data_IF_765654224648
#
_entry.id   IF_765654224648
#
_cell.length_a   1.000
_cell.length_b   1.000
_cell.length_c   1.000
_cell.angle_alpha   90.00
_cell.angle_beta   90.00
_cell.angle_gamma   90.00
#
_symmetry.space_group_name_H-M   'P 1'
#
loop_
_entity.id
_entity.type
_entity.pdbx_description
1 polymer ?
#
# COMPACT_ATOMS: atom_id res chain seq x y z
N UNK A 1 -8.23 26.47 -23.41
CA UNK A 1 -7.19 26.35 -22.35
C UNK A 1 -5.95 27.16 -22.67
N UNK A 2 -4.82 26.77 -22.09
CA UNK A 2 -3.56 27.47 -22.32
C UNK A 2 -2.44 26.47 -22.62
N UNK A 3 -2.21 25.55 -21.70
CA UNK A 3 -1.16 24.55 -21.86
C UNK A 3 -1.36 23.39 -20.89
N UNK A 4 -0.83 22.23 -21.25
CA UNK A 4 -0.94 21.04 -20.41
C UNK A 4 -0.14 21.21 -19.12
N UNK A 5 -0.72 21.92 -18.16
CA UNK A 5 -0.06 22.16 -16.88
C UNK A 5 -0.83 21.50 -15.74
N UNK A 6 -1.35 20.31 -16.00
CA UNK A 6 -2.11 19.57 -14.99
C UNK A 6 -1.24 18.49 -14.34
N UNK A 7 -1.58 18.11 -13.09
CA UNK A 7 -0.83 17.08 -12.37
C UNK A 7 -1.01 15.69 -12.97
N UNK A 8 0.01 14.85 -12.83
CA UNK A 8 -0.03 13.49 -13.37
C UNK A 8 0.05 12.45 -12.26
N UNK A 9 0.82 12.76 -11.21
CA UNK A 9 0.98 11.85 -10.09
C UNK A 9 0.84 12.59 -8.77
N UNK A 10 0.02 12.06 -7.87
CA UNK A 10 -0.20 12.67 -6.56
C UNK A 10 0.24 11.72 -5.45
N UNK A 11 0.62 12.29 -4.31
CA UNK A 11 1.05 11.49 -3.18
C UNK A 11 1.53 12.33 -2.01
N UNK A 12 1.70 11.68 -0.86
CA UNK A 12 2.15 12.39 0.34
C UNK A 12 3.45 11.78 0.86
N UNK A 13 4.41 12.66 1.18
CA UNK A 13 5.70 12.21 1.69
C UNK A 13 5.67 12.04 3.21
N UNK A 14 5.82 10.80 3.66
CA UNK A 14 5.80 10.51 5.09
C UNK A 14 6.94 11.22 5.81
N UNK A 15 6.68 11.67 7.03
CA UNK A 15 7.67 12.37 7.83
C UNK A 15 8.85 11.47 8.14
N UNK A 16 10.09 12.01 8.10
CA UNK A 16 11.30 11.24 8.38
C UNK A 16 11.21 10.45 9.67
N UNK A 17 10.40 10.92 10.60
CA UNK A 17 10.21 10.24 11.89
C UNK A 17 9.40 8.97 11.73
N UNK A 18 8.29 9.07 10.99
CA UNK A 18 7.41 7.92 10.76
C UNK A 18 8.16 6.80 10.03
N UNK A 19 8.84 7.15 8.96
CA UNK A 19 9.60 6.18 8.18
C UNK A 19 10.54 5.37 9.07
N UNK A 20 11.09 6.03 10.08
CA UNK A 20 12.01 5.38 11.02
C UNK A 20 11.28 4.33 11.84
N UNK A 21 10.10 4.71 12.35
CA UNK A 21 9.30 3.79 13.16
C UNK A 21 8.70 2.68 12.30
N UNK A 22 8.15 3.07 11.15
CA UNK A 22 7.54 2.10 10.23
C UNK A 22 8.57 1.09 9.75
N UNK A 23 9.75 1.58 9.37
CA UNK A 23 10.82 0.70 8.89
C UNK A 23 11.21 -0.32 9.95
N UNK A 24 11.30 0.15 11.20
CA UNK A 24 11.66 -0.72 12.31
C UNK A 24 10.65 -1.85 12.47
N UNK A 25 9.39 -1.54 12.21
CA UNK A 25 8.32 -2.53 12.32
C UNK A 25 8.38 -3.53 11.17
N UNK A 26 8.62 -3.04 9.97
CA UNK A 26 8.71 -3.89 8.79
C UNK A 26 9.84 -4.91 8.94
N UNK A 27 11.00 -4.43 9.37
CA UNK A 27 12.16 -5.29 9.56
C UNK A 27 11.87 -6.40 10.57
N UNK A 28 11.31 -6.01 11.71
CA UNK A 28 10.97 -6.96 12.77
C UNK A 28 10.00 -8.02 12.24
N UNK A 29 9.12 -7.61 11.34
CA UNK A 29 8.15 -8.52 10.77
C UNK A 29 8.83 -9.61 9.94
N UNK A 30 9.66 -9.19 9.00
CA UNK A 30 10.37 -10.13 8.13
C UNK A 30 11.14 -11.15 8.96
N UNK A 31 11.66 -10.72 10.11
CA UNK A 31 12.42 -11.60 10.99
C UNK A 31 11.49 -12.62 11.65
N UNK A 32 10.35 -12.15 12.15
CA UNK A 32 9.39 -13.03 12.81
C UNK A 32 8.69 -13.92 11.79
N UNK A 33 8.47 -13.39 10.59
CA UNK A 33 7.81 -14.14 9.53
C UNK A 33 8.66 -15.33 9.10
N UNK A 34 9.97 -15.12 9.05
CA UNK A 34 10.89 -16.18 8.65
C UNK A 34 10.98 -17.26 9.73
N UNK A 35 10.98 -16.83 10.99
CA UNK A 35 11.06 -17.74 12.11
C UNK A 35 9.80 -18.63 12.20
N UNK A 36 8.68 -18.07 11.76
CA UNK A 36 7.42 -18.81 11.77
C UNK A 36 7.46 -20.00 10.82
N UNK A 37 6.97 -21.14 11.29
CA UNK A 37 6.95 -22.35 10.47
C UNK A 37 5.93 -22.23 9.35
N UNK A 38 4.86 -21.47 9.59
CA UNK A 38 3.81 -21.29 8.59
C UNK A 38 4.38 -20.73 7.29
N UNK A 39 5.25 -19.72 7.41
CA UNK A 39 5.86 -19.11 6.25
C UNK A 39 6.92 -20.02 5.64
N UNK A 40 7.84 -20.51 6.47
CA UNK A 40 8.90 -21.39 6.01
C UNK A 40 8.33 -22.62 5.32
N UNK A 41 7.13 -23.03 5.72
CA UNK A 41 6.47 -24.19 5.12
C UNK A 41 6.04 -23.89 3.69
N UNK A 42 5.72 -22.63 3.43
CA UNK A 42 5.29 -22.23 2.09
C UNK A 42 6.38 -21.44 1.37
N UNK A 43 7.59 -21.46 1.93
CA UNK A 43 8.72 -20.75 1.33
C UNK A 43 8.96 -21.22 -0.11
N UNK A 44 8.76 -22.51 -0.34
CA UNK A 44 8.96 -23.08 -1.67
C UNK A 44 8.06 -22.40 -2.70
N UNK A 45 6.84 -22.07 -2.29
CA UNK A 45 5.88 -21.42 -3.17
C UNK A 45 6.21 -19.93 -3.32
N UNK A 46 6.75 -19.34 -2.26
CA UNK A 46 7.11 -17.93 -2.28
C UNK A 46 8.39 -17.70 -3.09
N UNK A 47 9.41 -18.51 -2.82
CA UNK A 47 10.68 -18.40 -3.52
C UNK A 47 10.69 -19.24 -4.79
N UNK A 48 9.63 -20.02 -4.99
CA UNK A 48 9.55 -20.86 -6.17
C UNK A 48 10.65 -21.91 -6.22
N UNK A 49 11.31 -22.14 -5.08
CA UNK A 49 12.39 -23.13 -5.01
C UNK A 49 13.44 -22.87 -6.08
N UNK A 50 14.05 -21.69 -6.03
CA UNK A 50 15.08 -21.32 -7.00
C UNK A 50 15.77 -20.02 -6.60
N UNK A 51 16.65 -20.11 -5.60
CA UNK A 51 17.39 -18.94 -5.13
C UNK A 51 18.77 -19.34 -4.61
N UNK A 52 18.83 -19.74 -3.34
CA UNK A 52 20.09 -20.15 -2.73
C UNK A 52 19.93 -20.37 -1.22
N UNK A 53 19.61 -19.30 -0.51
CA UNK A 53 19.42 -19.37 0.93
C UNK A 53 18.41 -18.33 1.41
N UNK A 54 17.22 -18.36 0.82
CA UNK A 54 16.16 -17.41 1.17
C UNK A 54 16.69 -15.99 1.30
N UNK A 55 17.63 -15.63 0.42
CA UNK A 55 18.22 -14.29 0.45
C UNK A 55 17.27 -13.25 -0.14
N UNK A 56 16.17 -13.70 -0.74
CA UNK A 56 15.19 -12.80 -1.34
C UNK A 56 14.72 -11.76 -0.33
N UNK A 57 14.70 -12.14 0.94
CA UNK A 57 14.27 -11.24 2.01
C UNK A 57 15.24 -10.07 2.16
N UNK A 58 16.53 -10.36 1.95
CA UNK A 58 17.55 -9.33 2.06
C UNK A 58 17.80 -8.66 0.71
N UNK A 59 17.54 -9.38 -0.37
CA UNK A 59 17.73 -8.85 -1.72
C UNK A 59 16.96 -7.55 -1.90
N UNK A 60 15.70 -7.54 -1.47
CA UNK A 60 14.87 -6.35 -1.60
C UNK A 60 15.56 -5.12 -1.03
N UNK A 61 15.46 -4.00 -1.73
CA UNK A 61 16.08 -2.76 -1.29
C UNK A 61 15.03 -1.79 -0.74
N UNK A 62 15.34 -1.18 0.40
CA UNK A 62 14.42 -0.24 1.04
C UNK A 62 15.00 1.17 1.01
N UNK A 63 14.40 2.09 0.23
CA UNK A 63 14.86 3.47 0.13
C UNK A 63 14.58 4.27 1.40
N UNK A 64 15.44 5.23 1.69
CA UNK A 64 15.28 6.08 2.87
C UNK A 64 14.01 6.92 2.77
N UNK A 65 14.09 8.01 2.04
CA UNK A 65 12.94 8.90 1.87
C UNK A 65 11.81 8.19 1.11
N UNK A 66 11.04 7.39 1.83
CA UNK A 66 9.93 6.66 1.23
C UNK A 66 8.74 7.58 0.99
N UNK A 67 8.01 7.32 -0.10
CA UNK A 67 6.84 8.12 -0.43
C UNK A 67 5.61 7.23 -0.63
N UNK A 68 4.43 7.80 -0.42
CA UNK A 68 3.19 7.06 -0.58
C UNK A 68 2.33 7.66 -1.69
N UNK A 69 1.80 6.80 -2.55
CA UNK A 69 0.96 7.24 -3.66
C UNK A 69 -0.45 7.58 -3.16
N UNK A 70 -1.17 8.38 -3.94
CA UNK A 70 -2.53 8.77 -3.59
C UNK A 70 -3.49 8.58 -4.76
N UNK A 71 -3.41 9.48 -5.73
CA UNK A 71 -4.29 9.42 -6.90
C UNK A 71 -3.51 9.71 -8.18
N UNK A 72 -3.79 8.92 -9.22
CA UNK A 72 -3.13 9.09 -10.51
C UNK A 72 -4.04 9.84 -11.48
N UNK A 73 -3.65 11.06 -11.83
CA UNK A 73 -4.43 11.88 -12.75
C UNK A 73 -4.68 11.15 -14.07
N UNK A 74 -3.65 10.45 -14.54
CA UNK A 74 -3.74 9.70 -15.80
C UNK A 74 -4.00 10.63 -16.97
N UNK A 75 -5.26 11.04 -17.15
CA UNK A 75 -5.63 11.93 -18.23
C UNK A 75 -7.12 12.28 -18.18
N UNK A 76 -7.95 11.38 -18.71
CA UNK A 76 -9.39 11.62 -18.72
C UNK A 76 -10.19 10.42 -18.28
N UNK A 77 -9.65 9.22 -18.50
CA UNK A 77 -10.33 7.98 -18.14
C UNK A 77 -10.76 8.00 -16.67
N UNK A 78 -10.01 8.75 -15.85
CA UNK A 78 -10.32 8.86 -14.43
C UNK A 78 -11.01 10.17 -14.11
N UNK A 79 -12.31 10.23 -14.37
CA UNK A 79 -13.10 11.43 -14.11
C UNK A 79 -13.03 11.82 -12.64
N UNK A 80 -13.07 10.81 -11.77
CA UNK A 80 -13.00 11.07 -10.33
C UNK A 80 -11.88 12.00 -9.95
N UNK A 81 -10.68 11.45 -9.78
CA UNK A 81 -9.51 12.23 -9.41
C UNK A 81 -9.36 13.45 -10.31
N UNK A 82 -9.86 13.35 -11.54
CA UNK A 82 -9.78 14.46 -12.48
C UNK A 82 -10.40 15.71 -11.86
N UNK A 83 -11.62 15.56 -11.36
CA UNK A 83 -12.31 16.68 -10.71
C UNK A 83 -11.54 17.10 -9.47
N UNK A 84 -10.98 16.13 -8.78
CA UNK A 84 -10.20 16.39 -7.58
C UNK A 84 -8.99 17.27 -7.90
N UNK A 85 -8.26 16.88 -8.94
CA UNK A 85 -7.10 17.63 -9.37
C UNK A 85 -7.49 19.05 -9.76
N UNK A 86 -8.74 19.22 -10.19
CA UNK A 86 -9.25 20.53 -10.58
C UNK A 86 -9.89 21.25 -9.39
N UNK A 87 -9.48 20.88 -8.18
CA UNK A 87 -10.00 21.48 -6.97
C UNK A 87 -8.88 22.22 -6.23
N UNK A 88 -8.91 23.54 -6.32
CA UNK A 88 -7.90 24.37 -5.66
C UNK A 88 -7.70 23.99 -4.21
N UNK A 89 -8.77 23.48 -3.58
CA UNK A 89 -8.70 23.08 -2.18
C UNK A 89 -7.63 22.01 -1.97
N UNK A 90 -7.64 20.99 -2.83
CA UNK A 90 -6.66 19.91 -2.73
C UNK A 90 -5.26 20.39 -3.12
N UNK A 91 -5.21 21.35 -4.04
CA UNK A 91 -3.93 21.89 -4.49
C UNK A 91 -3.20 22.56 -3.33
N UNK A 92 -3.96 23.27 -2.50
CA UNK A 92 -3.38 23.96 -1.34
C UNK A 92 -3.10 22.96 -0.22
N UNK A 93 -3.84 21.86 -0.21
CA UNK A 93 -3.67 20.83 0.82
C UNK A 93 -2.24 20.30 0.84
N UNK A 94 -1.50 20.52 -0.25
CA UNK A 94 -0.12 20.01 -0.35
C UNK A 94 0.76 20.38 0.87
N UNK A 95 0.88 21.67 1.22
CA UNK A 95 1.69 22.07 2.36
C UNK A 95 1.17 21.47 3.67
N UNK A 96 -0.09 21.02 3.66
CA UNK A 96 -0.70 20.44 4.84
C UNK A 96 -0.08 19.09 5.19
N UNK A 97 -0.38 18.61 6.40
CA UNK A 97 0.14 17.34 6.86
C UNK A 97 -0.91 16.59 7.67
N UNK A 98 -1.25 15.40 7.21
CA UNK A 98 -2.24 14.58 7.90
C UNK A 98 -1.63 13.26 8.37
N UNK A 99 -2.18 12.73 9.45
CA UNK A 99 -1.70 11.47 10.01
C UNK A 99 -2.37 10.28 9.35
N UNK A 100 -1.57 9.43 8.71
CA UNK A 100 -2.09 8.25 8.04
C UNK A 100 -1.95 7.01 8.92
N UNK A 101 -3.01 6.21 8.98
CA UNK A 101 -3.00 5.00 9.80
C UNK A 101 -2.73 3.76 8.95
N UNK A 102 -1.78 2.94 9.40
CA UNK A 102 -1.43 1.71 8.69
C UNK A 102 -2.31 0.55 9.16
N UNK A 103 -3.00 -0.08 8.22
CA UNK A 103 -3.88 -1.19 8.54
C UNK A 103 -3.15 -2.54 8.44
N UNK A 104 -2.47 -2.78 7.34
CA UNK A 104 -1.75 -4.03 7.14
C UNK A 104 -0.59 -3.86 6.17
N UNK A 105 0.33 -4.83 6.18
CA UNK A 105 1.50 -4.78 5.30
C UNK A 105 1.47 -5.95 4.33
N UNK A 106 1.89 -5.72 3.09
CA UNK A 106 1.91 -6.76 2.07
C UNK A 106 3.34 -7.08 1.63
N UNK A 107 3.59 -8.34 1.32
CA UNK A 107 4.91 -8.78 0.87
C UNK A 107 4.81 -9.60 -0.40
N UNK A 108 5.33 -9.05 -1.50
CA UNK A 108 5.30 -9.74 -2.78
C UNK A 108 6.71 -10.03 -3.28
N UNK A 109 6.94 -11.23 -3.84
CA UNK A 109 8.25 -11.62 -4.35
C UNK A 109 8.82 -10.61 -5.34
N UNK A 110 7.92 -9.88 -6.00
CA UNK A 110 8.32 -8.88 -6.98
C UNK A 110 8.64 -7.55 -6.30
N UNK A 111 7.76 -7.12 -5.40
CA UNK A 111 7.94 -5.88 -4.69
C UNK A 111 7.28 -5.93 -3.30
N UNK A 112 7.63 -4.97 -2.46
CA UNK A 112 7.10 -4.89 -1.11
C UNK A 112 6.34 -3.57 -0.90
N UNK A 113 5.22 -3.65 -0.20
CA UNK A 113 4.43 -2.45 0.05
C UNK A 113 3.63 -2.54 1.34
N UNK A 114 3.15 -1.40 1.82
CA UNK A 114 2.36 -1.36 3.05
C UNK A 114 0.98 -0.77 2.79
N UNK A 115 -0.02 -1.32 3.46
CA UNK A 115 -1.39 -0.86 3.31
C UNK A 115 -1.69 0.30 4.26
N UNK A 116 -2.04 1.45 3.72
CA UNK A 116 -2.34 2.62 4.53
C UNK A 116 -3.81 3.04 4.38
N UNK A 117 -4.45 3.29 5.51
CA UNK A 117 -5.85 3.71 5.53
C UNK A 117 -6.02 5.05 6.22
N UNK A 118 -6.18 6.10 5.43
CA UNK A 118 -6.34 7.45 5.97
C UNK A 118 -7.59 7.53 6.85
N UNK A 119 -7.94 8.75 7.25
CA UNK A 119 -9.10 8.98 8.10
C UNK A 119 -10.31 9.40 7.26
N UNK A 120 -11.42 9.67 7.94
CA UNK A 120 -12.64 10.09 7.26
C UNK A 120 -12.42 11.38 6.48
N UNK A 121 -11.53 12.23 6.99
CA UNK A 121 -11.23 13.50 6.34
C UNK A 121 -10.67 13.27 4.94
N UNK A 122 -9.63 12.46 4.84
CA UNK A 122 -9.00 12.16 3.57
C UNK A 122 -9.97 11.44 2.65
N UNK A 123 -10.84 10.62 3.24
CA UNK A 123 -11.83 9.87 2.48
C UNK A 123 -12.86 10.79 1.84
N UNK A 124 -13.41 11.70 2.64
CA UNK A 124 -14.41 12.64 2.16
C UNK A 124 -13.85 13.52 1.03
N UNK A 125 -12.55 13.80 1.10
CA UNK A 125 -11.89 14.61 0.08
C UNK A 125 -11.31 13.76 -1.04
N UNK A 126 -11.70 12.48 -1.08
CA UNK A 126 -11.20 11.56 -2.10
C UNK A 126 -12.18 11.48 -3.27
N UNK A 127 -11.67 11.54 -4.52
CA UNK A 127 -12.50 11.47 -5.72
C UNK A 127 -13.28 10.16 -5.80
N UNK A 128 -14.43 10.20 -6.46
CA UNK A 128 -15.27 9.01 -6.60
C UNK A 128 -14.71 8.08 -7.67
N UNK A 129 -14.34 8.65 -8.80
CA UNK A 129 -13.80 7.83 -9.89
C UNK A 129 -12.66 6.90 -9.46
N UNK A 130 -11.60 7.44 -8.84
CA UNK A 130 -10.48 6.61 -8.40
C UNK A 130 -10.96 5.50 -7.46
N UNK A 131 -12.05 5.77 -6.75
CA UNK A 131 -12.62 4.81 -5.81
C UNK A 131 -12.82 3.45 -6.46
N UNK A 132 -12.99 3.44 -7.79
CA UNK A 132 -13.19 2.21 -8.54
C UNK A 132 -12.17 1.14 -8.13
N UNK A 133 -11.03 1.58 -7.60
CA UNK A 133 -9.98 0.66 -7.16
C UNK A 133 -10.56 -0.41 -6.23
N UNK A 134 -9.93 -1.60 -6.25
CA UNK A 134 -10.40 -2.70 -5.42
C UNK A 134 -10.90 -2.23 -4.07
N UNK A 135 -10.06 -1.47 -3.38
CA UNK A 135 -10.42 -0.95 -2.08
C UNK A 135 -10.09 0.53 -1.96
N UNK A 136 -11.11 1.35 -1.75
CA UNK A 136 -10.91 2.79 -1.60
C UNK A 136 -11.34 3.25 -0.21
N UNK A 137 -10.72 4.33 0.31
CA UNK A 137 -11.05 4.87 1.63
C UNK A 137 -12.57 5.09 1.79
N UNK A 138 -13.22 5.37 0.68
CA UNK A 138 -14.67 5.60 0.67
C UNK A 138 -15.44 4.28 0.77
N UNK A 139 -14.76 3.19 0.45
CA UNK A 139 -15.36 1.86 0.49
C UNK A 139 -15.28 1.26 1.90
N UNK A 140 -15.03 2.10 2.90
CA UNK A 140 -14.91 1.65 4.29
C UNK A 140 -15.98 0.63 4.64
N UNK A 141 -17.27 0.95 4.42
CA UNK A 141 -18.36 0.02 4.73
C UNK A 141 -18.09 -1.35 4.12
N UNK A 142 -17.56 -1.35 2.90
CA UNK A 142 -17.23 -2.58 2.20
C UNK A 142 -15.96 -3.22 2.78
N UNK A 143 -15.07 -2.37 3.30
CA UNK A 143 -13.82 -2.83 3.87
C UNK A 143 -14.05 -3.87 4.97
N UNK A 144 -15.17 -3.77 5.65
CA UNK A 144 -15.49 -4.70 6.72
C UNK A 144 -15.35 -6.15 6.25
N UNK A 145 -15.73 -6.40 4.99
CA UNK A 145 -15.63 -7.75 4.43
C UNK A 145 -14.34 -7.94 3.65
N UNK A 146 -13.85 -6.85 3.05
CA UNK A 146 -12.61 -6.91 2.26
C UNK A 146 -11.53 -6.02 2.88
N UNK A 147 -10.28 -6.51 2.95
CA UNK A 147 -9.17 -5.73 3.51
C UNK A 147 -9.16 -4.29 3.00
N UNK A 148 -8.34 -3.45 3.62
CA UNK A 148 -8.23 -2.06 3.23
C UNK A 148 -6.80 -1.56 3.25
N UNK A 149 -6.56 -0.42 2.60
CA UNK A 149 -5.23 0.14 2.56
C UNK A 149 -4.54 -0.07 1.22
N UNK A 150 -5.31 -0.47 0.21
CA UNK A 150 -4.76 -0.69 -1.12
C UNK A 150 -4.71 0.60 -1.92
N UNK A 151 -5.76 1.39 -1.82
CA UNK A 151 -5.85 2.66 -2.54
C UNK A 151 -4.64 3.55 -2.22
N UNK A 152 -4.19 3.48 -0.97
CA UNK A 152 -3.04 4.27 -0.53
C UNK A 152 -2.02 3.39 0.17
N UNK A 153 -0.92 3.10 -0.51
CA UNK A 153 0.14 2.27 0.04
C UNK A 153 1.49 2.96 -0.07
N UNK A 154 2.43 2.55 0.79
CA UNK A 154 3.77 3.13 0.78
C UNK A 154 4.78 2.15 0.20
N UNK A 155 5.70 2.67 -0.61
CA UNK A 155 6.73 1.84 -1.23
C UNK A 155 7.81 1.46 -0.22
N UNK A 156 8.10 0.17 -0.14
CA UNK A 156 9.12 -0.33 0.78
C UNK A 156 10.17 -1.14 0.04
N UNK A 157 9.72 -2.08 -0.78
CA UNK A 157 10.64 -2.91 -1.53
C UNK A 157 10.36 -2.91 -3.02
N UNK A 158 11.41 -3.00 -3.83
CA UNK A 158 11.26 -3.00 -5.28
C UNK A 158 12.34 -3.84 -5.93
N UNK A 159 11.96 -4.60 -6.95
CA UNK A 159 12.91 -5.46 -7.66
C UNK A 159 13.71 -4.65 -8.68
N UNK A 160 14.73 -5.27 -9.26
CA UNK A 160 15.58 -4.61 -10.25
C UNK A 160 15.03 -4.82 -11.66
N UNK A 161 14.12 -3.95 -12.07
CA UNK A 161 13.54 -4.05 -13.40
C UNK A 161 12.05 -3.74 -13.40
N UNK A 162 11.40 -3.93 -12.27
CA UNK A 162 9.97 -3.67 -12.16
C UNK A 162 9.70 -2.25 -11.68
N UNK A 163 8.54 -1.71 -12.05
CA UNK A 163 8.16 -0.36 -11.66
C UNK A 163 7.41 -0.36 -10.33
N UNK A 164 7.48 0.76 -9.61
CA UNK A 164 6.81 0.88 -8.33
C UNK A 164 5.30 0.91 -8.50
N UNK A 165 4.84 1.38 -9.65
CA UNK A 165 3.41 1.46 -9.94
C UNK A 165 2.76 0.08 -9.84
N UNK A 166 3.50 -0.95 -10.23
CA UNK A 166 2.99 -2.31 -10.19
C UNK A 166 2.68 -2.74 -8.76
N UNK A 167 3.39 -2.17 -7.80
CA UNK A 167 3.19 -2.48 -6.39
C UNK A 167 1.75 -2.19 -5.96
N UNK A 168 1.23 -1.05 -6.40
CA UNK A 168 -0.12 -0.68 -6.05
C UNK A 168 -1.16 -1.63 -6.60
N UNK A 169 -1.03 -1.96 -7.89
CA UNK A 169 -1.97 -2.88 -8.54
C UNK A 169 -2.08 -4.19 -7.78
N UNK A 170 -0.94 -4.69 -7.30
CA UNK A 170 -0.91 -5.94 -6.55
C UNK A 170 -1.71 -5.83 -5.25
N UNK A 171 -1.50 -4.73 -4.54
CA UNK A 171 -2.20 -4.50 -3.28
C UNK A 171 -3.72 -4.53 -3.47
N UNK A 172 -4.21 -3.76 -4.43
CA UNK A 172 -5.64 -3.70 -4.70
C UNK A 172 -6.22 -5.11 -4.93
N UNK A 173 -5.48 -5.91 -5.69
CA UNK A 173 -5.92 -7.27 -5.99
C UNK A 173 -5.87 -8.18 -4.75
N UNK A 174 -4.85 -8.01 -3.93
CA UNK A 174 -4.69 -8.82 -2.73
C UNK A 174 -5.95 -8.74 -1.85
N UNK A 175 -6.38 -7.53 -1.54
CA UNK A 175 -7.57 -7.32 -0.72
C UNK A 175 -8.79 -7.94 -1.39
N UNK A 176 -8.99 -7.64 -2.67
CA UNK A 176 -10.12 -8.16 -3.41
C UNK A 176 -10.11 -9.69 -3.43
N UNK A 177 -8.91 -10.26 -3.36
CA UNK A 177 -8.76 -11.71 -3.37
C UNK A 177 -9.36 -12.35 -2.12
N UNK A 178 -8.96 -11.85 -0.95
CA UNK A 178 -9.48 -12.39 0.31
C UNK A 178 -11.00 -12.34 0.34
N UNK A 179 -11.56 -11.18 0.01
CA UNK A 179 -13.00 -10.99 -0.02
C UNK A 179 -13.64 -11.84 -1.12
N UNK A 180 -12.84 -12.22 -2.11
CA UNK A 180 -13.34 -13.00 -3.23
C UNK A 180 -13.70 -14.43 -2.82
N UNK A 181 -13.39 -14.79 -1.58
CA UNK A 181 -13.72 -16.12 -1.11
C UNK A 181 -12.54 -17.08 -1.12
N UNK A 182 -11.41 -16.65 -1.66
CA UNK A 182 -10.24 -17.49 -1.68
C UNK A 182 -9.73 -17.69 -0.27
N UNK A 183 -8.98 -16.71 0.22
CA UNK A 183 -8.44 -16.76 1.58
C UNK A 183 -7.88 -18.14 1.87
N UNK A 184 -6.81 -18.47 1.15
CA UNK A 184 -6.19 -19.77 1.31
C UNK A 184 -5.62 -19.96 2.68
N UNK A 185 -4.45 -19.39 2.92
CA UNK A 185 -3.79 -19.51 4.23
C UNK A 185 -4.24 -18.39 5.16
N UNK A 186 -4.57 -18.76 6.39
CA UNK A 186 -5.01 -17.81 7.39
C UNK A 186 -4.44 -18.15 8.76
N UNK A 187 -3.94 -17.14 9.46
CA UNK A 187 -3.35 -17.35 10.78
C UNK A 187 -3.61 -16.14 11.69
N UNK A 188 -4.07 -16.41 12.90
CA UNK A 188 -4.36 -15.35 13.86
C UNK A 188 -3.25 -15.23 14.89
N UNK A 189 -2.64 -14.04 14.96
CA UNK A 189 -1.56 -13.80 15.91
C UNK A 189 -2.03 -12.92 17.06
N UNK A 190 -1.12 -12.59 17.96
CA UNK A 190 -1.45 -11.76 19.12
C UNK A 190 -1.55 -10.28 18.72
N UNK A 191 -0.86 -9.92 17.64
CA UNK A 191 -0.87 -8.54 17.16
C UNK A 191 -1.72 -8.40 15.90
N UNK A 192 -1.90 -9.50 15.18
CA UNK A 192 -2.69 -9.45 13.95
C UNK A 192 -2.79 -10.80 13.27
N UNK A 193 -3.48 -10.83 12.14
CA UNK A 193 -3.64 -12.06 11.37
C UNK A 193 -3.01 -11.95 10.00
N UNK A 194 -2.36 -13.01 9.55
CA UNK A 194 -1.70 -13.03 8.25
C UNK A 194 -2.42 -13.97 7.27
N UNK A 195 -2.75 -13.45 6.10
CA UNK A 195 -3.44 -14.24 5.07
C UNK A 195 -2.69 -14.16 3.75
N UNK A 196 -2.62 -15.30 3.05
CA UNK A 196 -1.94 -15.36 1.77
C UNK A 196 -2.86 -15.95 0.70
N UNK A 197 -2.83 -15.34 -0.49
CA UNK A 197 -3.68 -15.80 -1.60
C UNK A 197 -3.15 -17.11 -2.17
N UNK A 198 -4.06 -17.90 -2.74
CA UNK A 198 -3.71 -19.21 -3.32
C UNK A 198 -2.38 -19.21 -4.09
N UNK A 199 -2.17 -18.25 -5.01
CA UNK A 199 -0.92 -18.20 -5.76
C UNK A 199 0.23 -17.74 -4.88
N UNK A 200 -0.01 -16.67 -4.12
CA UNK A 200 1.02 -16.14 -3.24
C UNK A 200 0.54 -14.91 -2.49
N UNK A 201 1.36 -13.87 -2.52
CA UNK A 201 1.03 -12.61 -1.85
C UNK A 201 0.71 -12.84 -0.36
N UNK A 202 1.64 -12.42 0.49
CA UNK A 202 1.47 -12.57 1.93
C UNK A 202 1.36 -11.21 2.61
N UNK A 203 0.31 -11.02 3.38
CA UNK A 203 0.08 -9.76 4.08
C UNK A 203 -0.37 -9.99 5.52
N UNK A 204 0.14 -9.18 6.44
CA UNK A 204 -0.22 -9.29 7.85
C UNK A 204 -1.10 -8.12 8.28
N UNK A 205 -2.26 -8.43 8.84
CA UNK A 205 -3.19 -7.40 9.29
C UNK A 205 -2.83 -6.89 10.68
N UNK A 206 -2.21 -5.71 10.72
CA UNK A 206 -1.81 -5.10 11.99
C UNK A 206 -3.04 -4.69 12.80
N UNK A 207 -3.54 -5.63 13.60
CA UNK A 207 -4.71 -5.39 14.44
C UNK A 207 -4.65 -4.02 15.09
N UNK A 208 -3.44 -3.54 15.37
CA UNK A 208 -3.26 -2.23 15.99
C UNK A 208 -2.76 -1.22 14.96
N UNK A 209 -3.66 -0.38 14.41
CA UNK A 209 -3.30 0.63 13.41
C UNK A 209 -2.10 1.48 13.84
N UNK A 210 -1.34 1.93 12.85
CA UNK A 210 -0.17 2.76 13.10
C UNK A 210 -0.32 4.10 12.40
N UNK A 211 -0.44 5.16 13.19
CA UNK A 211 -0.60 6.51 12.66
C UNK A 211 0.75 7.15 12.35
N UNK A 212 0.78 8.00 11.35
CA UNK A 212 2.01 8.69 10.96
C UNK A 212 1.70 9.98 10.20
N UNK A 213 2.27 11.09 10.67
CA UNK A 213 2.06 12.39 10.03
C UNK A 213 2.75 12.45 8.68
N UNK A 214 2.02 12.93 7.66
CA UNK A 214 2.56 13.04 6.32
C UNK A 214 2.09 14.33 5.66
N UNK A 215 2.83 14.77 4.64
CA UNK A 215 2.48 16.00 3.92
C UNK A 215 2.03 15.67 2.50
N UNK A 216 1.10 16.45 1.97
CA UNK A 216 0.60 16.20 0.62
C UNK A 216 1.52 16.82 -0.43
N UNK A 217 2.00 15.99 -1.35
CA UNK A 217 2.88 16.44 -2.42
C UNK A 217 2.27 16.17 -3.79
N UNK A 218 2.60 17.03 -4.76
CA UNK A 218 2.08 16.89 -6.11
C UNK A 218 3.20 17.00 -7.13
N UNK A 219 3.02 16.33 -8.27
CA UNK A 219 4.02 16.37 -9.33
C UNK A 219 3.33 16.52 -10.68
N UNK A 220 3.68 17.60 -11.37
CA UNK A 220 3.11 17.89 -12.69
C UNK A 220 4.17 17.77 -13.78
N UNK A 221 4.29 16.58 -14.35
CA UNK A 221 5.27 16.34 -15.41
C UNK A 221 4.98 15.01 -16.11
N UNK A 222 5.53 14.86 -17.31
CA UNK A 222 5.35 13.64 -18.09
C UNK A 222 6.61 12.79 -18.07
#
# INVERSE_FOLDING_TARGET
>A
GSHMELPLFFGWFLLPEEEERIKCATMDFLKTLDTLEAFKEHISEFTGEAEKEVDLEQYFQNPLQLHCTTKFCDYGKAEGAKEYAELQVVKESLTKSYELSVTALIVTPRTFGARVALTEAQVKLWPEGADKEGVAPALLPSVEALPAGSRAHVTLGCSAGVETVQTGLDLLEILALQKEGKEGTQVEMDLGTLTYLSEGRWFLALREPINADTTFTSFSED
#
